data_IF_365242050547
#
_entry.id   IF_365242050547
#
_cell.length_a   1.000
_cell.length_b   1.000
_cell.length_c   1.000
_cell.angle_alpha   90.00
_cell.angle_beta   90.00
_cell.angle_gamma   90.00
#
_symmetry.space_group_name_H-M   'P 1'
#
loop_
_entity.id
_entity.type
_entity.pdbx_description
1 polymer ?
#
# COMPACT_ATOMS: atom_id res chain seq x y z
N UNK A 1 36.16 -48.61 -63.13
CA UNK A 1 35.51 -48.79 -61.47
C UNK A 1 36.05 -47.61 -60.98
N UNK A 2 36.08 -46.53 -61.18
CA UNK A 2 36.26 -45.09 -60.16
C UNK A 2 35.62 -44.97 -58.82
N UNK A 3 35.88 -45.16 -58.07
CA UNK A 3 35.17 -45.06 -56.42
C UNK A 3 34.92 -43.09 -56.54
N UNK A 4 34.06 -42.91 -56.36
CA UNK A 4 34.10 -41.58 -55.93
C UNK A 4 33.38 -41.20 -54.47
N UNK A 5 34.61 -40.93 -53.77
CA UNK A 5 34.51 -40.48 -52.05
C UNK A 5 33.91 -39.46 -52.48
N UNK A 6 33.23 -38.79 -52.50
CA UNK A 6 32.45 -37.81 -51.46
C UNK A 6 32.69 -37.51 -49.87
N UNK A 7 33.30 -36.56 -50.02
CA UNK A 7 33.58 -35.71 -48.90
C UNK A 7 32.40 -35.69 -48.32
N UNK A 8 32.04 -35.79 -47.59
CA UNK A 8 30.92 -35.32 -46.61
C UNK A 8 31.53 -33.98 -46.35
N UNK A 9 30.59 -33.07 -46.88
CA UNK A 9 30.73 -31.71 -46.06
C UNK A 9 30.19 -31.35 -44.97
N UNK A 10 31.04 -32.62 -43.83
CA UNK A 10 30.95 -31.68 -42.03
C UNK A 10 30.80 -30.16 -41.77
N UNK A 11 30.84 -29.10 -42.61
CA UNK A 11 30.13 -27.97 -41.62
C UNK A 11 29.07 -27.63 -41.78
N UNK A 12 28.23 -27.80 -42.44
CA UNK A 12 26.51 -27.79 -42.57
C UNK A 12 26.00 -28.55 -41.01
N UNK A 13 26.50 -29.44 -40.50
CA UNK A 13 25.40 -30.37 -39.35
C UNK A 13 26.19 -30.68 -38.02
N UNK A 14 25.69 -30.30 -36.82
CA UNK A 14 26.45 -29.98 -35.68
C UNK A 14 26.14 -31.94 -35.43
N UNK A 15 27.37 -32.55 -35.03
CA UNK A 15 27.37 -33.80 -34.45
C UNK A 15 27.72 -33.96 -32.88
N UNK A 16 27.26 -34.03 -32.22
CA UNK A 16 27.61 -33.91 -30.68
C UNK A 16 28.79 -34.70 -29.96
N UNK A 17 29.17 -35.22 -30.63
CA UNK A 17 30.77 -35.59 -30.54
C UNK A 17 31.94 -35.36 -30.95
N UNK A 18 31.83 -34.49 -32.04
CA UNK A 18 32.52 -33.71 -33.22
C UNK A 18 32.94 -32.61 -32.93
N UNK A 19 33.93 -31.54 -33.62
CA UNK A 19 33.98 -30.70 -33.39
C UNK A 19 32.71 -29.50 -34.27
N UNK A 20 32.44 -28.27 -33.56
CA UNK A 20 31.61 -27.40 -33.92
C UNK A 20 31.90 -27.41 -35.36
N UNK A 21 30.70 -27.48 -36.35
CA UNK A 21 31.04 -27.12 -37.49
C UNK A 21 31.30 -24.97 -37.32
N UNK A 22 32.41 -24.31 -38.29
CA UNK A 22 32.60 -23.16 -38.39
C UNK A 22 31.40 -21.97 -38.31
N UNK A 23 30.61 -22.23 -39.25
CA UNK A 23 29.14 -21.52 -39.62
C UNK A 23 28.33 -21.18 -38.04
N UNK A 24 28.19 -22.51 -37.61
CA UNK A 24 27.41 -22.74 -35.87
C UNK A 24 27.79 -21.93 -34.76
N UNK A 25 29.13 -22.48 -35.23
CA UNK A 25 30.62 -21.62 -34.09
C UNK A 25 30.34 -19.92 -34.42
N UNK A 26 30.05 -19.13 -35.56
CA UNK A 26 30.35 -17.22 -35.82
C UNK A 26 28.35 -17.40 -35.47
N UNK A 27 27.52 -17.95 -35.82
CA UNK A 27 26.19 -18.13 -35.52
C UNK A 27 26.33 -17.90 -33.76
N UNK A 28 26.57 -18.73 -33.26
CA UNK A 28 26.45 -18.65 -31.36
C UNK A 28 27.42 -17.38 -30.77
N UNK A 29 28.50 -17.37 -31.53
CA UNK A 29 29.60 -16.28 -31.07
C UNK A 29 28.76 -14.72 -31.11
N UNK A 30 27.51 -14.83 -31.89
CA UNK A 30 27.26 -13.45 -31.92
C UNK A 30 25.96 -13.66 -31.15
N UNK A 31 25.05 -14.56 -31.40
CA UNK A 31 24.05 -14.98 -30.87
C UNK A 31 23.76 -14.78 -29.29
N UNK A 32 24.75 -15.54 -28.78
CA UNK A 32 24.79 -15.29 -27.19
C UNK A 32 25.39 -13.97 -26.64
N UNK A 33 26.03 -13.04 -27.48
CA UNK A 33 26.43 -11.81 -26.38
C UNK A 33 25.32 -10.91 -26.99
N UNK A 34 24.41 -11.11 -28.19
CA UNK A 34 23.58 -10.26 -28.56
C UNK A 34 22.22 -10.64 -27.66
N UNK A 35 21.97 -12.24 -27.46
CA UNK A 35 20.94 -12.34 -26.17
C UNK A 35 21.49 -11.77 -24.82
N UNK A 36 22.35 -12.20 -24.28
CA UNK A 36 22.99 -11.52 -23.22
C UNK A 36 22.51 -9.65 -22.96
N UNK A 37 22.65 -9.43 -23.81
CA UNK A 37 22.79 -8.05 -24.09
C UNK A 37 21.04 -7.60 -24.13
N UNK A 38 19.96 -8.35 -24.89
CA UNK A 38 19.13 -7.90 -24.94
C UNK A 38 18.60 -8.54 -23.52
N UNK A 39 18.64 -9.22 -22.79
CA UNK A 39 18.38 -9.56 -21.17
C UNK A 39 18.47 -8.93 -20.50
N UNK A 40 20.00 -7.81 -20.42
CA UNK A 40 20.11 -7.07 -19.74
C UNK A 40 19.44 -5.44 -20.31
N UNK A 41 19.29 -5.30 -21.34
CA UNK A 41 18.51 -4.36 -21.67
C UNK A 41 16.95 -4.40 -21.15
N UNK A 42 16.36 -5.75 -21.09
CA UNK A 42 14.94 -5.71 -20.95
C UNK A 42 14.88 -5.76 -19.59
N UNK A 43 15.74 -6.42 -18.48
CA UNK A 43 16.37 -5.98 -17.21
C UNK A 43 16.38 -4.64 -16.60
N UNK A 44 17.49 -3.52 -17.60
CA UNK A 44 17.30 -2.18 -17.05
C UNK A 44 16.24 -1.61 -17.20
N UNK A 45 15.38 -1.73 -18.47
CA UNK A 45 14.60 -1.25 -19.16
C UNK A 45 12.69 -1.22 -18.08
N UNK A 46 12.68 -2.73 -18.10
CA UNK A 46 10.93 -3.32 -17.20
C UNK A 46 10.89 -2.86 -16.39
N UNK A 47 11.57 -2.52 -15.24
CA UNK A 47 11.54 -2.02 -13.88
C UNK A 47 11.52 -0.71 -14.41
N UNK A 48 11.51 0.10 -14.95
CA UNK A 48 11.43 1.85 -15.12
C UNK A 48 10.01 2.22 -15.75
N UNK A 49 9.46 0.72 -16.45
CA UNK A 49 8.20 0.74 -16.97
C UNK A 49 7.34 0.39 -16.48
N UNK A 50 7.23 -0.27 -15.22
CA UNK A 50 6.70 -1.31 -14.58
C UNK A 50 6.49 -0.24 -13.29
N UNK A 51 5.16 0.51 -13.21
CA UNK A 51 5.36 0.95 -11.27
C UNK A 51 5.16 -0.19 -10.46
N UNK A 52 5.93 -1.51 -10.12
CA UNK A 52 6.05 -2.59 -8.88
C UNK A 52 5.52 -1.64 -7.51
N UNK A 53 6.05 -0.52 -7.04
CA UNK A 53 6.51 -0.05 -5.58
C UNK A 53 5.66 1.39 -5.91
N UNK A 54 4.17 1.22 -5.42
CA UNK A 54 3.46 2.70 -5.30
C UNK A 54 3.95 3.56 -4.75
N UNK A 55 3.84 5.03 -4.26
CA UNK A 55 4.37 5.84 -3.59
C UNK A 55 4.17 5.41 -1.89
N UNK A 56 3.94 4.71 -1.42
CA UNK A 56 3.59 4.30 0.05
C UNK A 56 4.64 4.06 0.60
N UNK A 57 4.67 4.58 2.17
CA UNK A 57 6.27 4.76 2.38
C UNK A 57 5.39 4.08 4.19
N UNK A 58 6.71 2.91 4.87
CA UNK A 58 6.42 2.99 6.13
C UNK A 58 7.17 3.32 6.96
N UNK A 59 6.81 4.31 8.24
CA UNK A 59 8.28 4.47 8.73
C UNK A 59 8.89 4.17 10.26
N UNK A 60 9.89 4.37 10.52
CA UNK A 60 9.98 3.38 12.21
C UNK A 60 8.96 4.14 13.03
N UNK A 61 8.53 3.10 13.95
CA UNK A 61 7.60 3.34 15.08
C UNK A 61 8.39 4.72 15.95
N UNK A 62 7.57 5.81 15.93
CA UNK A 62 7.26 6.82 16.76
C UNK A 62 6.21 7.26 17.58
N UNK A 63 6.42 8.62 18.12
CA UNK A 63 5.42 9.09 19.52
C UNK A 63 4.73 9.78 19.11
N UNK A 64 3.23 9.48 19.31
CA UNK A 64 2.06 10.61 18.95
C UNK A 64 1.46 10.78 20.05
N UNK A 65 1.12 12.03 20.46
CA UNK A 65 0.14 12.57 21.29
C UNK A 65 -0.83 13.42 21.31
N UNK A 66 -2.13 12.80 21.75
CA UNK A 66 -3.81 13.10 21.33
C UNK A 66 -4.79 12.33 22.02
N UNK A 67 -5.62 12.74 21.67
CA UNK A 67 -6.99 11.91 22.00
C UNK A 67 -7.31 10.73 21.11
N UNK A 68 -7.37 9.98 21.92
CA UNK A 68 -7.52 8.61 21.31
C UNK A 68 -9.36 8.51 21.64
N UNK A 69 -10.07 7.84 20.26
CA UNK A 69 -11.40 8.17 19.96
C UNK A 69 -11.30 6.72 19.26
N UNK A 70 -12.56 5.97 20.20
CA UNK A 70 -13.19 4.35 19.68
C UNK A 70 -13.69 4.30 18.28
N UNK A 71 -14.55 5.61 18.31
CA UNK A 71 -15.96 5.71 17.36
C UNK A 71 -15.96 6.45 16.67
N UNK A 72 -15.97 6.77 14.71
CA UNK A 72 -16.66 5.21 14.33
C UNK A 72 -15.83 4.31 14.39
N UNK A 73 -14.49 4.58 14.49
CA UNK A 73 -13.18 3.24 14.12
C UNK A 73 -12.14 3.76 14.91
N UNK A 74 -11.67 3.24 15.88
CA UNK A 74 -10.51 3.72 16.10
C UNK A 74 -9.41 4.42 15.11
N UNK A 75 -8.95 5.70 16.20
CA UNK A 75 -8.90 6.82 15.93
C UNK A 75 -7.93 7.63 16.69
N UNK A 76 -6.86 8.67 16.28
CA UNK A 76 -6.13 9.62 17.39
C UNK A 76 -6.22 11.11 16.69
N UNK A 77 -6.75 11.89 17.12
CA UNK A 77 -6.89 13.23 17.33
C UNK A 77 -5.23 14.12 17.74
N UNK A 78 -4.75 14.34 16.88
CA UNK A 78 -3.22 15.13 17.13
C UNK A 78 -3.46 16.86 17.09
N UNK A 79 -3.28 17.25 17.92
CA UNK A 79 -3.62 19.06 17.86
C UNK A 79 -2.63 20.13 16.63
N UNK A 80 -2.96 20.22 15.90
CA UNK A 80 -2.48 20.95 14.82
C UNK A 80 -1.60 22.21 15.19
N UNK A 81 -0.20 22.40 15.59
CA UNK A 81 0.46 23.68 16.04
C UNK A 81 0.29 24.72 15.09
N UNK A 82 0.12 25.67 16.07
CA UNK A 82 -0.04 27.63 15.35
C UNK A 82 -1.76 27.69 14.98
N UNK A 83 -1.73 28.71 14.51
CA UNK A 83 -3.15 29.44 14.61
C UNK A 83 -4.02 28.41 13.58
N UNK A 84 -4.70 27.72 14.37
CA UNK A 84 -5.80 27.03 13.66
C UNK A 84 -7.41 27.47 13.44
N UNK A 85 -7.38 29.02 13.18
CA UNK A 85 -8.87 29.69 13.25
C UNK A 85 -9.61 29.82 12.12
N UNK A 86 -8.19 29.51 10.47
CA UNK A 86 -9.02 28.70 9.42
C UNK A 86 -9.39 27.41 9.11
N UNK A 87 -8.67 26.43 9.53
CA UNK A 87 -8.43 25.06 9.57
C UNK A 87 -9.16 24.22 10.50
N UNK A 88 -8.71 22.92 10.33
CA UNK A 88 -9.63 22.42 11.65
C UNK A 88 -8.48 21.55 12.62
N UNK A 89 -8.53 22.22 14.01
CA UNK A 89 -8.02 22.10 15.08
C UNK A 89 -7.13 20.80 15.39
N UNK A 90 -7.59 20.03 14.30
CA UNK A 90 -6.85 18.42 14.73
C UNK A 90 -6.51 17.88 13.25
N UNK A 91 -5.43 16.91 13.04
CA UNK A 91 -5.24 16.10 12.43
C UNK A 91 -5.91 14.45 12.58
N UNK A 92 -6.18 13.71 12.32
CA UNK A 92 -6.85 12.65 11.89
C UNK A 92 -6.49 11.33 11.89
N UNK A 93 -6.02 10.43 12.78
CA UNK A 93 -5.00 9.21 11.98
C UNK A 93 -5.62 8.38 12.99
N UNK A 94 -6.26 7.18 11.74
CA UNK A 94 -6.70 6.09 11.48
C UNK A 94 -5.40 5.32 12.41
N UNK A 95 -6.38 4.06 12.83
CA UNK A 95 -5.44 3.39 13.90
C UNK A 95 -5.35 2.16 13.33
N UNK A 96 -4.78 1.11 13.61
CA UNK A 96 -4.64 -0.08 13.07
C UNK A 96 -3.20 -0.86 14.11
N UNK A 97 -3.86 -2.01 13.94
CA UNK A 97 -2.86 -3.05 14.72
C UNK A 97 -1.74 -3.68 14.01
N UNK A 98 -0.53 -4.05 14.87
CA UNK A 98 0.65 -4.47 13.54
C UNK A 98 0.40 -5.50 12.85
N UNK A 99 -0.81 -6.43 13.04
CA UNK A 99 -1.05 -7.24 12.31
C UNK A 99 -2.11 -6.67 11.32
N UNK A 100 -3.15 -7.78 10.47
CA UNK A 100 -4.24 -7.70 9.87
C UNK A 100 -5.03 -7.54 10.34
N UNK A 101 -5.37 -6.65 11.50
CA UNK A 101 -6.57 -6.36 12.85
C UNK A 101 -6.66 -4.84 12.87
N UNK A 102 -7.35 -4.43 14.15
CA UNK A 102 -7.66 -3.75 14.79
C UNK A 102 -6.19 -3.45 15.60
N UNK A 103 -6.45 -1.93 16.64
CA UNK A 103 -5.68 -2.12 17.69
C UNK A 103 -6.09 -3.14 18.89
N UNK A 104 -4.88 -3.38 19.44
CA UNK A 104 -4.60 -4.21 20.88
C UNK A 104 -5.72 -3.77 21.94
N UNK A 105 -6.33 -4.31 22.35
CA UNK A 105 -6.98 -3.93 23.59
C UNK A 105 -6.53 -3.32 24.75
N UNK A 106 -5.01 -3.21 24.71
CA UNK A 106 -4.13 -2.22 25.57
C UNK A 106 -4.45 -1.19 25.25
N UNK A 107 -4.36 -1.20 23.96
CA UNK A 107 -4.59 0.63 23.35
C UNK A 107 -6.03 0.83 23.14
N UNK A 108 -7.13 0.07 23.11
CA UNK A 108 -8.38 0.68 23.07
C UNK A 108 -8.95 1.00 24.41
N UNK A 109 -8.20 0.29 25.44
CA UNK A 109 -8.37 0.60 26.95
C UNK A 109 -8.65 2.09 27.34
N UNK A 110 -7.92 2.58 26.47
CA UNK A 110 -7.65 3.70 26.52
C UNK A 110 -8.74 4.86 26.11
N UNK A 111 -9.75 4.76 25.25
CA UNK A 111 -10.12 5.08 24.77
C UNK A 111 -10.88 6.74 25.30
N UNK A 112 -10.86 7.44 25.01
CA UNK A 112 -11.80 8.88 25.88
C UNK A 112 -10.26 9.43 26.16
N UNK A 113 -9.18 9.00 26.04
CA UNK A 113 -8.08 9.79 27.17
C UNK A 113 -6.85 10.46 26.34
N UNK A 114 -6.65 11.73 26.78
CA UNK A 114 -5.66 11.62 26.03
C UNK A 114 -4.38 11.09 25.99
N UNK A 115 -3.46 10.30 25.05
CA UNK A 115 -2.62 9.43 25.53
C UNK A 115 -1.23 9.85 24.30
N UNK A 116 -0.29 9.04 25.62
CA UNK A 116 1.14 8.81 24.42
C UNK A 116 1.09 7.62 23.74
N UNK A 117 1.20 7.61 22.38
CA UNK A 117 0.69 6.17 21.79
C UNK A 117 2.05 6.20 20.68
N UNK A 118 2.42 5.39 20.76
CA UNK A 118 3.62 4.76 20.08
C UNK A 118 3.24 3.74 18.49
N UNK A 119 3.78 4.14 17.59
CA UNK A 119 3.28 3.37 16.49
C UNK A 119 3.66 3.64 14.90
N UNK A 120 3.85 2.58 14.33
CA UNK A 120 4.71 3.34 12.92
C UNK A 120 3.42 3.65 11.83
N UNK A 121 3.83 5.15 11.24
CA UNK A 121 3.03 5.27 9.96
C UNK A 121 2.90 4.76 8.94
N UNK A 122 2.19 4.68 8.24
CA UNK A 122 1.87 4.43 7.20
C UNK A 122 1.30 5.41 6.13
N UNK A 123 1.94 5.88 5.10
CA UNK A 123 1.26 6.91 4.34
C UNK A 123 1.63 6.70 2.80
N UNK A 124 0.24 7.07 1.93
CA UNK A 124 0.40 7.53 0.82
C UNK A 124 -0.38 8.80 0.86
N UNK A 125 0.37 9.28 -0.86
CA UNK A 125 -0.55 10.86 -0.79
C UNK A 125 -1.23 11.37 0.19
N UNK A 126 -2.17 11.96 0.44
CA UNK A 126 -2.81 12.51 1.56
C UNK A 126 -3.58 11.78 2.84
N UNK A 127 -2.85 10.13 2.45
CA UNK A 127 -3.61 8.95 3.39
C UNK A 127 -2.23 8.80 4.66
N UNK A 128 -2.57 9.24 5.85
CA UNK A 128 -1.80 8.65 6.85
C UNK A 128 -2.39 8.28 8.00
N UNK A 129 -2.07 7.09 8.31
CA UNK A 129 -2.52 5.70 9.22
C UNK A 129 -1.35 5.45 9.97
N UNK A 130 -1.78 4.76 11.55
CA UNK A 130 -0.93 4.55 12.40
C UNK A 130 -1.10 3.13 12.41
N UNK A 131 -0.09 2.40 12.52
CA UNK A 131 0.14 0.76 13.01
C UNK A 131 0.42 1.24 14.60
N UNK A 132 -0.45 1.04 15.77
CA UNK A 132 -0.46 1.35 16.83
C UNK A 132 -0.11 -0.20 17.42
N UNK A 133 0.59 0.39 18.68
CA UNK A 133 1.57 -1.15 19.57
C UNK A 133 1.34 -0.71 20.55
N UNK A 134 1.20 0.83 21.25
CA UNK A 134 0.97 0.89 22.87
C UNK A 134 0.22 2.29 22.78
N UNK A 135 -0.65 2.64 23.88
CA UNK A 135 -0.70 3.60 24.24
C UNK A 135 -0.69 4.08 25.92
N UNK A 136 -0.50 4.95 26.16
CA UNK A 136 -0.22 5.35 27.83
C UNK A 136 -1.08 6.29 27.76
N UNK A 137 -1.57 6.56 28.79
CA UNK A 137 -2.92 7.60 29.17
C UNK A 137 -1.80 8.88 29.77
N UNK A 138 -2.52 10.51 29.12
CA UNK A 138 -1.49 11.34 29.75
C UNK A 138 -2.38 12.22 30.29
N UNK A 139 -2.06 13.65 30.88
CA UNK A 139 -2.72 14.66 30.88
C UNK A 139 -3.35 15.15 29.74
N UNK A 140 -4.64 15.74 29.87
CA UNK A 140 -4.97 16.60 28.80
C UNK A 140 -3.95 17.99 28.32
N UNK A 141 -3.28 18.24 27.45
CA UNK A 141 -2.49 19.55 27.46
C UNK A 141 -3.79 20.87 27.35
N UNK A 142 -2.89 21.53 27.84
CA UNK A 142 -3.74 22.84 28.61
C UNK A 142 -3.71 23.75 26.99
N UNK A 143 -4.92 24.04 27.41
CA UNK A 143 -5.87 24.94 26.10
C UNK A 143 -6.31 24.14 24.81
N UNK A 144 -5.96 22.56 25.33
CA UNK A 144 -6.56 21.55 24.50
C UNK A 144 -8.12 21.87 23.79
N UNK A 145 -8.30 22.41 22.67
CA UNK A 145 -9.79 22.55 22.01
C UNK A 145 -10.29 21.67 21.68
N UNK A 146 -11.75 21.42 22.15
CA UNK A 146 -12.62 20.31 22.31
C UNK A 146 -12.58 19.92 20.58
N UNK A 147 -12.81 18.54 20.16
CA UNK A 147 -13.11 18.37 18.80
C UNK A 147 -14.64 18.46 18.69
N UNK A 148 -14.59 19.18 17.15
CA UNK A 148 -15.79 19.70 17.07
C UNK A 148 -17.07 18.64 16.08
N UNK A 149 -17.67 18.81 16.39
CA UNK A 149 -18.93 18.05 15.77
C UNK A 149 -18.82 17.85 14.30
N UNK A 150 -18.40 17.16 13.36
CA UNK A 150 -18.87 16.70 11.93
C UNK A 150 -20.12 17.36 11.67
N UNK A 151 -19.95 17.81 10.24
CA UNK A 151 -21.42 18.76 10.00
C UNK A 151 -21.69 17.68 8.95
N UNK A 152 -22.76 17.31 8.38
CA UNK A 152 -23.27 16.96 6.57
C UNK A 152 -22.94 17.86 5.81
N UNK A 153 -22.60 17.27 4.40
CA UNK A 153 -21.94 17.96 3.47
C UNK A 153 -23.22 17.09 2.59
N UNK A 154 -23.81 16.79 3.15
CA UNK A 154 -25.02 16.16 1.70
C UNK A 154 -24.80 15.24 1.25
N UNK A 155 -25.70 14.57 -0.13
CA UNK A 155 -25.63 14.12 -1.03
C UNK A 155 -24.68 13.71 -1.75
N UNK A 156 -23.51 12.79 -2.00
CA UNK A 156 -22.65 12.63 -3.48
C UNK A 156 -22.99 11.50 -4.20
N UNK A 157 -22.95 11.68 -5.40
CA UNK A 157 -22.73 10.37 -6.16
C UNK A 157 -20.89 10.64 -6.55
N UNK A 158 -20.36 9.27 -6.25
CA UNK A 158 -19.00 9.54 -6.41
C UNK A 158 -18.68 7.91 -6.95
N UNK A 159 -17.27 7.56 -7.96
CA UNK A 159 -17.12 6.91 -8.41
C UNK A 159 -15.29 6.19 -7.82
N UNK A 160 -14.99 5.18 -7.13
CA UNK A 160 -13.56 4.87 -6.77
C UNK A 160 -13.99 3.45 -6.60
N UNK A 161 -12.69 3.22 -5.44
CA UNK A 161 -12.27 1.92 -4.79
C UNK A 161 -12.34 1.89 -3.46
N UNK A 162 -12.71 0.87 -2.79
CA UNK A 162 -12.99 0.10 -1.50
C UNK A 162 -11.57 -0.53 -1.19
N UNK A 163 -10.77 0.14 -0.49
CA UNK A 163 -9.45 -0.20 0.05
C UNK A 163 -9.55 -0.20 1.43
N UNK A 164 -8.29 -1.67 2.21
CA UNK A 164 -8.05 -1.26 3.47
C UNK A 164 -7.14 0.15 3.50
N UNK A 165 -7.17 0.87 5.15
CA UNK A 165 -6.43 1.77 5.45
C UNK A 165 -4.89 1.10 5.75
N UNK A 166 -4.58 0.11 5.27
CA UNK A 166 -3.20 0.28 5.86
C UNK A 166 -2.07 -0.50 4.64
N UNK A 167 -2.54 -1.78 4.12
CA UNK A 167 -1.74 -2.31 2.92
C UNK A 167 -1.54 -1.00 1.90
N UNK A 168 -2.55 -0.79 1.85
CA UNK A 168 -2.86 0.17 0.56
C UNK A 168 -1.90 1.27 0.39
N UNK A 169 -1.94 2.07 1.28
CA UNK A 169 -0.78 3.39 1.43
C UNK A 169 0.64 2.59 2.14
N UNK A 170 0.78 1.28 2.42
CA UNK A 170 2.49 1.03 1.65
C UNK A 170 3.24 0.03 2.44
N UNK A 171 2.07 -0.95 3.48
CA UNK A 171 2.04 -1.84 3.76
C UNK A 171 2.55 -3.13 3.11
N UNK A 172 1.81 -3.07 2.01
CA UNK A 172 1.79 -4.37 1.01
C UNK A 172 2.06 -3.13 -0.36
N UNK A 173 3.45 -3.93 -1.03
CA UNK A 173 3.72 -3.74 -2.41
C UNK A 173 4.00 -4.70 -3.45
N UNK A 174 3.01 -4.18 -4.45
CA UNK A 174 2.23 -2.94 -4.72
C UNK A 174 1.13 -2.94 -4.11
N UNK A 175 0.47 -2.09 -3.44
CA UNK A 175 -0.58 -2.18 -2.29
C UNK A 175 -1.85 -2.03 -3.41
N UNK A 176 -2.00 -2.49 -4.83
CA UNK A 176 -3.39 -1.92 -5.52
C UNK A 176 -3.28 -3.67 -6.50
N UNK A 177 -4.27 -3.48 -7.60
CA UNK A 177 -4.64 -4.80 -8.34
C UNK A 177 -5.35 -6.07 -7.35
N UNK A 178 -5.49 -7.28 -7.88
CA UNK A 178 -6.00 -8.06 -7.51
C UNK A 178 -5.27 -9.11 -6.13
N UNK A 179 -3.67 -9.28 -6.96
CA UNK A 179 -2.94 -9.57 -5.37
C UNK A 179 -3.79 -8.68 -4.06
N UNK A 180 -3.51 -7.29 -3.97
CA UNK A 180 -3.88 -6.23 -2.67
C UNK A 180 -5.45 -6.32 -2.78
N UNK A 181 -6.48 -6.79 -3.36
CA UNK A 181 -7.88 -7.14 -2.48
C UNK A 181 -7.84 -8.45 -1.94
N UNK A 182 -7.18 -9.06 -2.16
CA UNK A 182 -7.01 -10.60 -1.06
C UNK A 182 -6.19 -9.74 0.07
N UNK A 183 -5.10 -9.22 0.26
CA UNK A 183 -5.13 -8.39 1.46
C UNK A 183 -5.97 -7.26 2.30
N UNK A 184 -6.48 -6.46 1.75
CA UNK A 184 -7.36 -5.59 1.96
C UNK A 184 -8.78 -6.36 2.42
N UNK A 185 -9.47 -7.39 2.05
CA UNK A 185 -10.15 -8.18 2.74
C UNK A 185 -9.98 -9.11 3.66
N UNK A 186 -8.75 -9.32 3.89
CA UNK A 186 -8.23 -9.46 5.27
C UNK A 186 -8.01 -8.74 6.83
N UNK A 187 -7.38 -7.56 5.65
CA UNK A 187 -7.57 -6.06 6.62
C UNK A 187 -8.77 -5.88 7.53
N UNK A 188 -9.38 -6.24 6.42
CA UNK A 188 -10.68 -4.97 6.88
C UNK A 188 -11.66 -6.33 7.76
N UNK A 189 -11.66 -7.81 7.06
CA UNK A 189 -12.41 -8.43 8.21
C UNK A 189 -11.46 -8.69 9.78
N UNK A 190 -10.69 -8.09 10.07
CA UNK A 190 -9.99 -8.32 10.95
C UNK A 190 -9.76 -6.87 11.92
N UNK A 191 -10.57 -5.60 11.40
CA UNK A 191 -11.40 -4.69 12.13
C UNK A 191 -10.28 -3.51 11.34
N UNK A 192 -9.34 -3.58 10.41
CA UNK A 192 -8.94 -2.41 10.03
C UNK A 192 -9.60 -1.55 9.49
N UNK A 193 -9.71 -0.12 9.31
CA UNK A 193 -10.89 0.92 8.60
C UNK A 193 -10.86 0.67 6.84
N UNK A 194 -12.03 0.44 6.49
CA UNK A 194 -12.13 0.27 4.95
C UNK A 194 -12.35 1.38 5.08
N UNK A 195 -11.65 2.48 3.60
CA UNK A 195 -11.59 3.92 3.28
C UNK A 195 -11.68 3.89 1.58
N UNK A 196 -13.01 4.36 0.87
CA UNK A 196 -13.19 4.60 -0.23
C UNK A 196 -12.33 5.95 -0.98
N UNK A 197 -11.82 4.96 -1.81
CA UNK A 197 -10.22 6.40 -2.60
C UNK A 197 -11.26 6.77 -3.42
N UNK A 198 -11.51 7.70 -3.94
CA UNK A 198 -11.46 8.57 -5.03
C UNK A 198 -11.29 9.77 -5.74
N UNK A 199 -11.37 10.28 -6.93
CA UNK A 199 -10.39 11.47 -7.44
C UNK A 199 -11.66 12.36 -7.68
N UNK A 200 -11.53 13.53 -6.73
CA UNK A 200 -12.45 15.03 -7.17
C UNK A 200 -12.42 15.51 -8.87
N UNK A 201 -13.31 16.24 -8.96
CA UNK A 201 -12.97 17.05 -10.29
C UNK A 201 -11.70 17.74 -11.00
N UNK A 202 -11.10 18.13 -9.68
CA UNK A 202 -9.79 18.57 -10.00
C UNK A 202 -8.59 17.18 -10.32
N UNK A 203 -8.59 16.17 -10.11
CA UNK A 203 -7.99 15.09 -10.35
C UNK A 203 -6.96 15.22 -8.69
N UNK A 204 -7.20 15.53 -7.64
CA UNK A 204 -6.98 15.17 -6.43
C UNK A 204 -7.41 13.97 -5.76
N UNK A 205 -6.86 13.11 -5.05
CA UNK A 205 -7.37 11.80 -4.24
C UNK A 205 -7.71 12.46 -3.08
N UNK A 206 -9.15 11.62 -2.95
CA UNK A 206 -9.64 11.87 -1.42
C UNK A 206 -9.79 10.32 -0.84
N UNK A 207 -9.65 10.46 0.06
CA UNK A 207 -9.99 9.18 0.92
C UNK A 207 -11.36 9.57 2.37
N UNK A 208 -12.23 8.81 1.49
CA UNK A 208 -13.25 8.49 2.63
C UNK A 208 -13.50 7.25 3.45
N UNK A 209 -13.64 7.42 4.96
CA UNK A 209 -13.81 6.30 5.89
C UNK A 209 -15.34 6.46 5.45
N UNK A 210 -15.69 4.74 5.43
CA UNK A 210 -16.59 3.83 5.14
C UNK A 210 -17.52 3.58 6.57
N UNK A 211 -18.55 4.46 6.68
CA UNK A 211 -19.31 4.18 7.80
C UNK A 211 -20.43 3.71 7.46
N UNK A 212 -21.31 3.21 8.22
CA UNK A 212 -22.91 3.34 8.20
C UNK A 212 -23.73 4.51 8.86
N UNK A 213 -25.05 4.47 8.26
CA UNK A 213 -25.90 5.52 8.87
C UNK A 213 -26.09 5.76 10.40
N UNK A 214 -25.66 4.73 11.33
CA UNK A 214 -25.57 5.09 12.49
C UNK A 214 -23.82 4.91 12.70
N UNK A 215 -22.86 5.51 12.42
CA UNK A 215 -21.74 5.95 12.28
C UNK A 215 -20.79 4.76 12.76
N UNK A 216 -21.44 3.44 12.64
CA UNK A 216 -20.29 2.27 12.81
C UNK A 216 -20.10 1.67 11.42
N UNK A 217 -18.73 0.77 11.86
CA UNK A 217 -17.28 0.41 11.24
C UNK A 217 -18.69 -0.63 10.27
N UNK A 218 -18.25 -0.35 8.78
CA UNK A 218 -19.00 -1.24 8.03
C UNK A 218 -18.11 -2.37 8.02
N UNK A 219 -16.94 -2.54 8.38
CA UNK A 219 -16.13 -3.98 7.75
C UNK A 219 -16.72 -5.17 7.15
N UNK A 220 -16.83 -6.11 7.83
CA UNK A 220 -17.58 -7.24 7.08
C UNK A 220 -18.37 -7.28 6.54
N UNK A 221 -19.42 -6.16 6.39
CA UNK A 221 -20.75 -5.78 5.39
C UNK A 221 -20.16 -5.65 3.96
N UNK A 222 -18.99 -4.81 3.89
CA UNK A 222 -18.78 -4.53 2.14
C UNK A 222 -17.55 -5.69 1.84
N UNK A 223 -16.82 -6.49 2.15
CA UNK A 223 -15.89 -7.12 1.65
C UNK A 223 -15.91 -8.22 0.65
N UNK A 224 -17.63 -7.88 0.08
CA UNK A 224 -17.68 -8.63 -1.59
C UNK A 224 -17.45 -6.89 -2.55
N UNK A 225 -17.56 -5.92 -1.83
CA UNK A 225 -17.47 -4.28 -2.51
C UNK A 225 -15.58 -4.07 -2.54
N UNK A 226 -14.70 -4.79 -1.93
CA UNK A 226 -13.30 -4.74 -2.38
C UNK A 226 -12.43 -4.80 -3.14
N UNK A 227 -11.99 -3.58 -4.17
CA UNK A 227 -11.27 -3.53 -4.84
C UNK A 227 -10.22 -4.83 -5.09
#
# INVERSE_FOLDING_TARGET
MSTNSQGQNTDEFYIGYGKVPTAIKRFLLILIPVLALVILILGAVFPLIHDQFNSGKVNKAQEFEGLLLGQPVPHLLVPRPGDTSSQASYSRYLLTGPGKTSPKSSVLDQVGKWVKLTGSPVYRNNLTVIAARSAEAIDAPSGAVKPDAGKSLGEFSLLGEIVDSKCYPGVMKPGQTKTHRSCAIRCISGGVPPVFFVYNQQGDNLYLLLVDRQNQAVNSRILDKVA
#
